data_IF_892735449784
#
_entry.id   IF_892735449784
#
_cell.length_a   1.000
_cell.length_b   1.000
_cell.length_c   1.000
_cell.angle_alpha   90.00
_cell.angle_beta   90.00
_cell.angle_gamma   90.00
#
_symmetry.space_group_name_H-M   'P 1'
#
loop_
_entity.id
_entity.type
_entity.pdbx_description
1 polymer ?
#
# COMPACT_ATOMS: atom_id res chain seq x y z
N UNK A 1 6.08 -26.97 -39.77
CA UNK A 1 6.31 -28.64 -38.84
C UNK A 1 8.36 -28.04 -38.76
N UNK A 2 8.20 -27.64 -37.20
CA UNK A 2 9.78 -28.11 -36.58
C UNK A 2 9.33 -28.23 -34.99
N UNK A 3 9.29 -29.21 -34.41
CA UNK A 3 9.37 -29.77 -33.34
C UNK A 3 9.83 -28.54 -32.72
N UNK A 4 9.79 -28.03 -31.37
CA UNK A 4 10.57 -27.71 -30.61
C UNK A 4 10.47 -28.77 -29.41
N UNK A 5 11.60 -29.43 -28.62
CA UNK A 5 11.72 -30.17 -27.91
C UNK A 5 11.45 -29.54 -26.50
N UNK A 6 10.76 -30.20 -26.01
CA UNK A 6 10.86 -29.34 -24.26
C UNK A 6 11.74 -29.71 -23.14
N UNK A 7 12.68 -29.42 -22.99
CA UNK A 7 13.82 -29.49 -22.05
C UNK A 7 13.20 -28.73 -20.90
N UNK A 8 12.54 -30.24 -19.70
CA UNK A 8 12.35 -29.65 -18.19
C UNK A 8 13.37 -28.36 -17.54
N UNK A 9 13.25 -27.13 -17.47
CA UNK A 9 13.70 -26.70 -16.49
C UNK A 9 14.35 -26.78 -15.38
N UNK A 10 15.68 -27.17 -14.53
CA UNK A 10 16.19 -27.76 -13.68
C UNK A 10 15.45 -27.08 -12.20
N UNK A 11 14.79 -28.33 -11.45
CA UNK A 11 15.17 -28.18 -10.26
C UNK A 11 15.87 -27.31 -9.08
N UNK A 12 16.18 -26.33 -9.12
CA UNK A 12 17.15 -25.40 -8.67
C UNK A 12 16.45 -25.92 -6.95
N UNK A 13 17.25 -26.89 -6.47
CA UNK A 13 17.49 -27.03 -4.60
C UNK A 13 18.15 -26.01 -4.25
N UNK A 14 17.58 -25.34 -3.22
CA UNK A 14 18.23 -24.13 -2.38
C UNK A 14 19.77 -24.52 -1.97
N UNK A 15 20.50 -23.89 -2.52
CA UNK A 15 22.00 -23.67 -2.20
C UNK A 15 21.54 -22.72 -0.98
N UNK A 16 22.33 -23.14 0.37
CA UNK A 16 22.60 -22.63 1.35
C UNK A 16 23.72 -20.93 1.12
N UNK A 17 23.40 -19.91 0.97
CA UNK A 17 24.12 -18.89 1.36
C UNK A 17 23.80 -18.97 2.43
N UNK A 18 24.62 -18.64 3.57
CA UNK A 18 24.75 -17.84 4.78
C UNK A 18 24.29 -16.81 4.83
N UNK A 19 23.24 -16.04 4.53
CA UNK A 19 22.92 -14.73 5.09
C UNK A 19 23.22 -14.38 6.22
N UNK A 20 23.60 -13.29 7.02
CA UNK A 20 23.48 -13.51 8.10
C UNK A 20 22.27 -13.00 8.94
N UNK A 21 21.50 -14.11 9.52
CA UNK A 21 20.18 -13.98 10.12
C UNK A 21 19.78 -12.46 11.40
N UNK A 22 20.90 -11.52 11.40
CA UNK A 22 21.00 -11.21 12.50
C UNK A 22 19.91 -9.30 12.21
N UNK A 23 18.82 -9.74 11.35
CA UNK A 23 18.54 -8.19 11.32
C UNK A 23 16.86 -8.13 11.00
N UNK A 24 15.89 -9.17 11.44
CA UNK A 24 14.53 -8.66 11.69
C UNK A 24 14.51 -8.73 12.98
N UNK A 25 13.27 -7.34 13.27
CA UNK A 25 12.36 -7.33 14.18
C UNK A 25 12.50 -8.78 14.42
N UNK A 26 12.09 -9.38 15.72
CA UNK A 26 12.01 -10.77 15.61
C UNK A 26 10.43 -10.84 15.18
N UNK A 27 10.05 -12.25 14.83
CA UNK A 27 8.67 -12.67 14.02
C UNK A 27 7.41 -12.17 15.30
N UNK A 28 6.62 -11.73 15.24
CA UNK A 28 5.77 -10.50 16.23
C UNK A 28 5.94 -9.19 16.55
N UNK A 29 6.96 -8.83 16.22
CA UNK A 29 7.30 -7.21 16.67
C UNK A 29 7.25 -6.92 15.27
N UNK A 30 6.87 -5.40 15.73
CA UNK A 30 6.42 -4.35 14.71
C UNK A 30 7.68 -2.90 14.46
N UNK A 31 7.12 -1.86 13.78
CA UNK A 31 7.90 -1.33 13.55
C UNK A 31 7.31 -0.28 15.09
N UNK A 32 8.41 0.26 15.87
CA UNK A 32 7.96 1.57 16.98
C UNK A 32 7.12 2.14 16.91
N UNK A 33 5.96 2.49 17.61
CA UNK A 33 4.96 3.14 17.56
C UNK A 33 5.63 4.68 17.79
N UNK A 34 6.62 5.23 18.66
CA UNK A 34 7.15 6.60 19.16
C UNK A 34 8.47 6.15 18.68
N UNK A 35 9.45 7.01 18.61
CA UNK A 35 11.00 7.22 19.20
C UNK A 35 11.23 8.46 19.48
N UNK A 36 12.29 8.61 20.27
CA UNK A 36 13.36 9.25 20.93
C UNK A 36 14.77 9.57 20.11
N UNK A 37 14.74 10.59 19.26
CA UNK A 37 16.03 11.01 18.47
C UNK A 37 16.89 10.97 19.37
N UNK A 38 17.93 10.31 19.39
CA UNK A 38 19.58 10.33 19.94
C UNK A 38 20.75 10.34 19.00
N UNK A 39 20.04 11.13 17.69
CA UNK A 39 21.35 11.34 16.49
C UNK A 39 21.68 12.72 17.01
N UNK A 40 22.57 13.35 16.34
CA UNK A 40 22.61 14.57 16.21
C UNK A 40 21.91 15.90 15.25
N UNK A 41 21.02 14.64 14.48
CA UNK A 41 19.80 15.70 14.55
C UNK A 41 18.91 16.14 15.24
N UNK A 42 19.22 15.93 16.63
CA UNK A 42 18.05 16.35 17.74
C UNK A 42 18.90 17.72 18.48
N UNK A 43 19.95 18.00 17.99
CA UNK A 43 21.18 19.33 18.00
C UNK A 43 21.11 20.01 17.27
N UNK A 44 20.68 19.42 15.88
CA UNK A 44 21.46 20.29 14.46
C UNK A 44 19.76 21.67 14.60
N UNK A 45 20.02 22.75 14.65
CA UNK A 45 19.31 23.53 14.27
C UNK A 45 18.32 23.32 13.06
N UNK A 46 18.66 22.24 12.16
CA UNK A 46 17.97 22.44 10.75
C UNK A 46 17.33 21.08 11.00
N UNK A 47 17.52 20.15 12.04
CA UNK A 47 17.03 18.97 12.73
C UNK A 47 17.38 17.64 11.24
N UNK A 48 16.28 16.48 11.40
CA UNK A 48 16.19 15.56 10.12
C UNK A 48 15.46 15.39 9.41
N UNK A 49 15.92 14.69 7.96
CA UNK A 49 14.62 14.57 7.34
C UNK A 49 14.02 13.13 6.91
N UNK A 50 13.64 13.09 6.19
CA UNK A 50 12.77 11.29 5.91
C UNK A 50 12.16 11.56 4.30
N UNK A 51 12.88 10.71 3.61
CA UNK A 51 13.33 10.75 2.21
C UNK A 51 11.61 9.55 1.64
N UNK A 52 11.17 9.57 0.91
CA UNK A 52 9.78 8.71 0.86
C UNK A 52 9.71 8.91 -1.15
N UNK A 53 10.12 8.11 -1.36
CA UNK A 53 10.42 7.77 -3.01
C UNK A 53 10.45 6.31 -3.86
N UNK A 54 9.92 6.01 -4.72
CA UNK A 54 9.98 4.79 -5.72
C UNK A 54 10.25 5.05 -7.40
N UNK A 55 10.49 3.74 -7.67
CA UNK A 55 10.56 3.89 -8.86
C UNK A 55 10.48 2.36 -9.79
N UNK A 56 9.42 2.54 -10.55
CA UNK A 56 9.43 1.02 -11.37
C UNK A 56 10.01 1.57 -13.05
N UNK A 57 11.04 0.80 -13.10
CA UNK A 57 11.88 0.88 -14.51
C UNK A 57 11.00 0.98 -15.47
N UNK A 58 9.93 0.48 -15.93
CA UNK A 58 9.61 0.16 -16.67
C UNK A 58 8.87 1.52 -17.07
N UNK A 59 7.83 2.20 -16.05
CA UNK A 59 7.36 3.42 -16.19
C UNK A 59 8.04 4.57 -16.82
N UNK A 60 6.96 5.44 -17.26
CA UNK A 60 7.56 6.51 -18.09
C UNK A 60 8.16 7.79 -16.74
N UNK A 61 9.41 8.21 -16.48
CA UNK A 61 10.28 8.01 -17.80
C UNK A 61 11.09 6.61 -17.22
N UNK A 62 11.17 5.70 -18.70
CA UNK A 62 12.10 4.89 -18.54
C UNK A 62 13.24 4.70 -18.22
N UNK A 63 13.88 3.49 -17.79
CA UNK A 63 15.08 3.46 -17.91
C UNK A 63 15.55 2.97 -19.20
N UNK A 64 16.73 3.27 -19.79
CA UNK A 64 17.58 3.00 -21.02
C UNK A 64 18.33 1.85 -20.97
N UNK A 65 17.38 0.47 -21.94
CA UNK A 65 17.74 -0.34 -21.81
C UNK A 65 16.78 -1.92 -20.13
N UNK A 66 15.90 -1.91 -21.27
CA UNK A 66 14.90 -2.60 -20.12
C UNK A 66 15.40 -4.36 -19.66
N UNK A 67 16.54 -4.70 -19.56
CA UNK A 67 16.65 -6.14 -19.07
C UNK A 67 18.03 -5.15 -17.54
N UNK A 68 17.23 -5.42 -16.49
CA UNK A 68 17.43 -5.51 -15.00
C UNK A 68 17.87 -6.76 -15.23
N UNK A 69 19.16 -7.33 -15.11
CA UNK A 69 19.31 -8.59 -14.64
C UNK A 69 19.94 -8.75 -12.60
N UNK A 70 20.00 -9.86 -12.49
CA UNK A 70 19.89 -10.36 -10.85
C UNK A 70 21.42 -9.69 -10.39
N UNK A 71 22.13 -9.45 -11.70
CA UNK A 71 23.83 -8.87 -10.86
C UNK A 71 23.43 -7.58 -10.63
N UNK A 72 22.46 -6.62 -11.94
CA UNK A 72 22.11 -5.40 -11.39
C UNK A 72 21.32 -4.92 -10.39
N UNK A 73 20.67 -6.44 -9.75
CA UNK A 73 19.86 -6.10 -8.14
C UNK A 73 20.88 -6.19 -7.52
N UNK A 74 21.94 -6.87 -7.21
CA UNK A 74 22.90 -7.29 -6.50
C UNK A 74 23.93 -6.24 -6.45
N UNK A 75 24.08 -5.70 -7.10
CA UNK A 75 24.57 -4.55 -7.57
C UNK A 75 24.25 -3.02 -6.64
N UNK A 76 22.75 -2.76 -7.25
CA UNK A 76 21.96 -1.87 -6.88
C UNK A 76 21.80 -2.11 -4.95
N UNK A 77 21.53 -3.48 -4.66
CA UNK A 77 21.85 -3.60 -2.95
C UNK A 77 22.52 -3.35 -2.74
N UNK A 78 23.89 -3.75 -3.13
CA UNK A 78 25.32 -3.55 -2.69
C UNK A 78 25.30 -1.74 -2.36
N UNK A 79 25.37 -0.67 -3.72
CA UNK A 79 25.19 0.48 -3.55
C UNK A 79 24.55 1.29 -2.60
N UNK A 80 23.42 0.91 -2.16
CA UNK A 80 21.91 0.92 -1.08
C UNK A 80 22.47 0.74 0.44
N UNK A 81 23.41 -0.15 0.20
CA UNK A 81 23.87 -1.00 1.38
C UNK A 81 24.63 -0.13 2.23
N UNK A 82 25.62 0.03 1.24
CA UNK A 82 27.12 0.81 1.47
C UNK A 82 27.08 2.61 1.63
N UNK A 83 25.83 2.91 0.92
CA UNK A 83 25.73 4.72 1.18
C UNK A 83 25.41 4.54 2.03
N UNK A 84 24.29 3.98 2.85
CA UNK A 84 22.84 4.43 3.70
C UNK A 84 24.15 4.22 5.21
N UNK A 85 25.14 2.87 5.02
CA UNK A 85 25.93 2.34 6.37
C UNK A 85 27.36 3.47 6.24
N UNK A 86 27.90 4.45 5.28
CA UNK A 86 28.35 5.65 5.03
C UNK A 86 27.93 6.61 5.59
N UNK A 87 26.75 7.23 5.42
CA UNK A 87 25.61 8.31 6.16
C UNK A 87 25.22 7.95 7.06
N UNK A 88 25.16 7.12 7.80
CA UNK A 88 24.63 6.76 9.22
C UNK A 88 23.04 6.86 9.20
N UNK A 89 22.41 6.64 7.94
CA UNK A 89 21.10 6.44 7.32
C UNK A 89 20.24 5.36 8.21
N UNK A 90 19.20 5.18 8.43
CA UNK A 90 18.18 3.89 8.80
C UNK A 90 17.27 4.31 7.52
N UNK A 91 16.40 3.60 7.60
CA UNK A 91 15.12 3.08 6.45
C UNK A 91 14.89 1.42 6.00
N UNK A 92 14.06 1.36 4.89
CA UNK A 92 13.47 0.55 4.58
C UNK A 92 13.84 0.45 2.97
N UNK A 93 14.65 -0.22 2.62
CA UNK A 93 14.44 -0.19 1.05
C UNK A 93 14.16 -2.19 0.54
N UNK A 94 13.06 -1.61 -0.44
CA UNK A 94 13.24 -2.83 -1.53
C UNK A 94 13.36 -2.53 -2.87
N UNK A 95 14.27 -3.76 -3.84
CA UNK A 95 14.72 -3.61 -4.60
C UNK A 95 13.64 -4.88 -5.41
N UNK A 96 13.22 -4.79 -6.35
CA UNK A 96 13.17 -5.93 -7.47
C UNK A 96 13.68 -5.25 -8.75
N UNK A 97 12.71 -6.54 -9.81
CA UNK A 97 13.07 -6.73 -11.14
C UNK A 97 12.12 -5.46 -11.19
N UNK A 98 11.49 -5.05 -10.83
CA UNK A 98 10.62 -4.24 -11.29
C UNK A 98 10.98 -2.61 -11.55
N UNK A 99 11.86 -2.52 -9.70
CA UNK A 99 12.16 -0.74 -9.30
C UNK A 99 12.74 -1.03 -8.11
N UNK A 100 12.42 0.03 -7.60
CA UNK A 100 12.59 0.34 -6.05
C UNK A 100 11.81 0.72 -5.54
N UNK A 101 11.57 0.67 -4.03
CA UNK A 101 10.82 1.63 -2.90
C UNK A 101 11.74 1.65 -1.60
N UNK A 102 11.68 2.94 -2.08
CA UNK A 102 13.09 3.50 -0.39
C UNK A 102 11.94 4.60 0.60
N UNK A 103 12.52 4.30 1.91
CA UNK A 103 11.76 5.32 3.08
C UNK A 103 12.86 5.46 4.09
N UNK A 104 13.49 6.44 3.91
CA UNK A 104 15.07 6.67 4.72
C UNK A 104 15.20 7.56 5.08
N UNK A 105 15.84 7.88 6.32
CA UNK A 105 16.02 8.78 7.62
C UNK A 105 17.20 9.65 8.05
N UNK A 106 17.91 10.51 7.96
CA UNK A 106 19.12 10.73 8.55
C UNK A 106 19.18 11.91 8.75
N UNK A 107 20.17 12.96 9.21
CA UNK A 107 20.76 14.35 9.10
C UNK A 107 20.24 15.00 7.65
N UNK A 108 20.25 16.15 7.85
CA UNK A 108 19.96 16.73 6.16
C UNK A 108 20.78 16.97 5.59
N UNK A 109 21.68 16.63 5.85
CA UNK A 109 23.48 16.77 5.61
C UNK A 109 23.43 14.78 4.69
N UNK A 110 23.26 14.25 5.72
CA UNK A 110 23.47 12.66 5.03
C UNK A 110 22.32 12.54 4.12
N UNK A 111 21.08 12.93 4.15
CA UNK A 111 20.23 12.97 3.07
C UNK A 111 20.48 13.54 2.20
N UNK A 112 21.21 14.56 1.65
CA UNK A 112 21.86 15.51 0.98
C UNK A 112 22.60 14.68 0.16
N UNK A 113 23.95 14.35 1.04
CA UNK A 113 24.67 13.45 0.53
C UNK A 113 23.84 12.05 -0.34
N UNK A 114 23.18 11.42 0.06
CA UNK A 114 22.32 10.27 -0.11
C UNK A 114 21.62 10.59 -1.74
N UNK A 115 21.12 11.39 -1.76
CA UNK A 115 20.55 12.51 -2.80
C UNK A 115 21.42 12.56 -3.76
N UNK A 116 22.40 13.31 -4.23
CA UNK A 116 23.34 13.03 -4.83
C UNK A 116 24.01 11.91 -5.45
N UNK A 117 24.28 11.03 -4.49
CA UNK A 117 24.85 9.60 -4.72
C UNK A 117 23.78 9.04 -5.66
N UNK A 118 22.21 8.92 -5.55
CA UNK A 118 21.20 8.68 -5.76
C UNK A 118 21.37 8.68 -7.56
N UNK A 119 20.98 10.28 -7.67
CA UNK A 119 21.07 10.84 -9.00
C UNK A 119 22.09 10.78 -9.81
N UNK A 120 23.29 10.61 -9.28
CA UNK A 120 24.56 10.43 -10.32
C UNK A 120 24.58 8.71 -10.85
N UNK A 121 23.48 7.93 -9.97
CA UNK A 121 23.97 6.41 -10.39
C UNK A 121 22.29 5.93 -11.13
N UNK A 122 23.05 5.18 -11.93
CA UNK A 122 22.73 4.41 -13.13
C UNK A 122 20.93 4.20 -12.94
N UNK A 123 20.55 4.04 -12.24
CA UNK A 123 19.09 3.45 -11.48
C UNK A 123 17.81 4.41 -11.64
N UNK A 124 18.93 5.84 -11.58
CA UNK A 124 18.05 7.25 -12.07
C UNK A 124 18.54 8.13 -12.79
N UNK A 125 19.01 7.34 -14.05
CA UNK A 125 19.02 7.60 -15.20
C UNK A 125 17.28 8.60 -15.71
N UNK A 126 17.69 9.13 -16.99
CA UNK A 126 16.26 9.86 -17.45
C UNK A 126 15.17 10.27 -16.01
N UNK A 127 15.31 10.20 -15.18
CA UNK A 127 14.47 10.85 -14.15
C UNK A 127 14.45 12.54 -14.42
N UNK A 128 15.05 13.11 -15.13
CA UNK A 128 15.04 14.84 -15.03
C UNK A 128 15.21 15.52 -13.82
N UNK A 129 15.93 15.14 -13.05
CA UNK A 129 16.90 15.89 -11.26
C UNK A 129 17.46 16.50 -11.42
N UNK A 130 17.53 17.60 -12.46
CA UNK A 130 18.36 18.26 -12.49
C UNK A 130 17.98 19.79 -11.84
N UNK A 131 16.52 20.32 -11.26
CA UNK A 131 16.84 21.23 -10.51
C UNK A 131 16.53 20.90 -8.80
N UNK A 132 16.42 21.56 -8.06
CA UNK A 132 16.14 21.71 -6.37
C UNK A 132 14.37 21.39 -6.42
N UNK A 133 13.52 21.68 -7.51
CA UNK A 133 12.04 21.37 -7.21
C UNK A 133 12.10 20.17 -7.78
N UNK A 134 12.57 19.29 -8.92
CA UNK A 134 12.19 18.30 -9.08
C UNK A 134 12.84 16.67 -8.71
N UNK A 135 14.05 17.37 -7.92
CA UNK A 135 14.49 16.33 -6.85
C UNK A 135 13.55 16.52 -5.29
N UNK A 136 12.95 17.45 -4.86
CA UNK A 136 11.90 17.65 -3.88
C UNK A 136 10.70 17.26 -4.22
N UNK A 137 10.12 17.48 -5.55
CA UNK A 137 9.41 16.51 -5.78
C UNK A 137 8.67 14.50 -5.69
N UNK A 138 10.30 14.26 -6.22
CA UNK A 138 10.87 12.86 -6.75
C UNK A 138 11.09 12.48 -5.29
N UNK A 139 11.90 12.70 -4.45
CA UNK A 139 12.47 12.28 -3.01
C UNK A 139 11.47 12.39 -1.83
N UNK A 140 10.43 13.30 -1.96
CA UNK A 140 9.54 13.89 -0.98
C UNK A 140 10.36 13.72 -0.03
N UNK A 141 11.38 14.96 0.67
CA UNK A 141 11.24 15.12 1.90
C UNK A 141 10.50 15.93 2.41
N UNK A 142 10.62 15.22 3.80
CA UNK A 142 9.42 15.66 5.19
C UNK A 142 10.12 15.97 6.06
N UNK A 143 10.26 16.82 7.03
CA UNK A 143 11.22 17.14 8.58
C UNK A 143 10.34 15.94 9.55
N UNK A 144 10.94 15.93 10.70
CA UNK A 144 10.49 15.68 11.85
C UNK A 144 10.73 14.17 11.76
N UNK A 145 12.19 13.71 11.62
CA UNK A 145 12.77 12.03 11.64
C UNK A 145 14.31 12.12 11.02
N UNK A 146 15.12 11.58 11.83
CA UNK A 146 15.76 11.16 11.12
C UNK A 146 16.43 9.48 11.52
N UNK A 147 17.68 9.03 11.44
CA UNK A 147 17.74 7.23 11.27
C UNK A 147 16.99 6.61 12.56
N UNK A 148 17.08 7.66 13.33
CA UNK A 148 16.44 7.04 14.94
C UNK A 148 14.93 6.42 14.60
N UNK A 149 13.87 7.31 13.56
CA UNK A 149 12.02 6.99 13.18
C UNK A 149 12.66 5.36 12.69
N UNK A 150 13.54 4.97 12.34
CA UNK A 150 13.78 3.57 11.92
C UNK A 150 14.92 2.58 12.94
N UNK A 151 14.74 3.32 14.41
CA UNK A 151 15.19 1.85 15.56
C UNK A 151 16.48 2.51 15.52
N UNK A 152 17.32 3.85 15.09
CA UNK A 152 18.50 4.00 15.21
C UNK A 152 19.85 3.12 13.79
N UNK A 153 18.85 2.17 13.62
CA UNK A 153 20.03 0.68 12.76
C UNK A 153 20.03 1.20 11.64
N UNK A 154 21.04 1.11 10.37
CA UNK A 154 21.54 0.66 9.13
C UNK A 154 20.00 0.27 8.92
N UNK A 155 20.00 1.27 7.55
CA UNK A 155 19.15 0.64 6.66
C UNK A 155 18.69 -0.65 6.18
N UNK A 156 17.48 -1.46 6.22
CA UNK A 156 17.39 -2.73 5.10
C UNK A 156 17.12 -2.43 4.54
N UNK A 157 18.20 -2.93 3.62
CA UNK A 157 18.28 -3.33 1.79
C UNK A 157 17.73 -4.65 1.67
N UNK A 158 16.43 -4.80 1.26
CA UNK A 158 16.35 -6.15 0.82
C UNK A 158 15.88 -6.47 -0.67
N UNK A 159 16.33 -7.36 -1.43
CA UNK A 159 15.75 -7.76 -2.69
C UNK A 159 14.53 -8.53 -2.29
N UNK A 160 13.42 -8.31 -3.16
CA UNK A 160 12.12 -9.04 -3.34
C UNK A 160 11.19 -9.26 -4.28
N UNK A 161 10.22 -9.51 -4.42
CA UNK A 161 9.41 -9.92 -5.82
C UNK A 161 8.79 -8.71 -6.05
N UNK A 162 8.07 -8.28 -5.41
CA UNK A 162 7.30 -7.02 -5.67
C UNK A 162 7.75 -5.87 -4.66
N UNK A 163 7.85 -4.67 -5.19
CA UNK A 163 8.67 -3.14 -4.28
C UNK A 163 7.24 -3.00 -3.35
N UNK A 164 5.85 -3.07 -4.53
CA UNK A 164 4.77 -3.35 -3.34
C UNK A 164 3.62 -4.28 -3.73
N UNK A 165 3.60 -5.52 -2.69
CA UNK A 165 2.92 -6.49 -2.94
C UNK A 165 1.58 -6.24 -3.42
N UNK A 166 0.69 -6.30 -4.55
CA UNK A 166 -0.36 -6.31 -5.15
C UNK A 166 -0.84 -7.44 -5.14
N UNK A 167 -0.18 -9.14 -5.12
CA UNK A 167 -0.68 -10.13 -4.98
C UNK A 167 -1.57 -10.91 -6.05
N UNK A 168 -0.63 -10.22 -7.01
CA UNK A 168 -0.87 -10.89 -8.59
C UNK A 168 0.47 -10.68 -9.07
N UNK A 169 0.75 -12.03 -9.20
CA UNK A 169 2.54 -12.91 -9.37
C UNK A 169 2.50 -12.39 -10.91
N UNK A 170 3.63 -11.81 -11.33
CA UNK A 170 4.07 -10.77 -12.46
C UNK A 170 3.53 -9.86 -12.92
N UNK A 171 2.58 -9.21 -12.19
CA UNK A 171 1.88 -7.84 -13.03
C UNK A 171 2.27 -7.26 -13.70
N UNK A 172 2.41 -6.64 -14.53
CA UNK A 172 2.72 -5.64 -15.72
C UNK A 172 0.97 -4.52 -16.22
N UNK A 173 1.03 -3.92 -15.97
CA UNK A 173 0.14 -3.09 -16.67
C UNK A 173 0.19 -3.14 -18.60
N UNK A 174 -0.73 -3.12 -19.36
CA UNK A 174 -0.94 -3.17 -20.59
C UNK A 174 -0.06 -1.88 -21.22
N UNK A 175 -0.40 -0.84 -20.25
CA UNK A 175 0.33 0.32 -21.04
C UNK A 175 0.90 1.03 -19.89
N UNK A 176 1.75 1.47 -19.37
CA UNK A 176 2.33 2.36 -18.30
C UNK A 176 2.07 3.85 -18.92
N UNK A 177 1.52 4.05 -19.61
CA UNK A 177 0.81 5.29 -20.05
C UNK A 177 -0.80 5.41 -19.97
N UNK A 178 -1.28 4.59 -19.44
CA UNK A 178 -3.09 4.23 -19.91
C UNK A 178 -3.63 5.18 -18.71
N UNK A 179 -3.31 5.28 -17.84
CA UNK A 179 -3.94 6.26 -16.56
C UNK A 179 -3.38 7.47 -16.77
N UNK A 180 -4.41 8.79 -16.38
CA UNK A 180 -3.88 10.15 -16.22
C UNK A 180 -3.16 10.46 -14.74
N UNK A 181 -1.85 11.37 -14.61
CA UNK A 181 -1.36 11.01 -13.61
C UNK A 181 -1.47 13.02 -13.46
N UNK A 182 -2.17 13.13 -12.17
CA UNK A 182 -2.14 14.57 -11.87
C UNK A 182 -1.43 15.51 -10.81
N UNK A 183 -0.52 16.21 -11.27
CA UNK A 183 -0.19 16.90 -10.03
C UNK A 183 -1.13 17.08 -8.83
N UNK A 184 -0.41 17.51 -7.87
CA UNK A 184 -1.55 18.10 -6.73
C UNK A 184 -2.75 19.00 -7.01
N UNK A 185 -1.98 20.55 -7.48
CA UNK A 185 -2.82 21.39 -8.06
C UNK A 185 -3.52 20.55 -8.73
N UNK A 186 -3.59 19.79 -9.95
CA UNK A 186 -4.61 19.56 -10.83
C UNK A 186 -5.39 19.01 -10.62
N UNK A 187 -4.85 17.30 -9.80
CA UNK A 187 -5.97 16.83 -8.76
C UNK A 187 -6.90 17.90 -7.86
N UNK A 188 -6.06 18.83 -7.12
CA UNK A 188 -7.07 19.63 -6.12
C UNK A 188 -8.27 20.58 -7.15
N UNK A 189 -7.72 21.10 -7.92
CA UNK A 189 -8.60 21.70 -9.41
C UNK A 189 -9.89 20.34 -9.78
N UNK A 190 -9.71 19.64 -10.21
CA UNK A 190 -10.21 18.11 -10.58
C UNK A 190 -11.30 18.22 -9.63
N UNK A 191 -10.94 17.79 -8.67
CA UNK A 191 -11.74 17.65 -7.13
C UNK A 191 -12.84 18.74 -7.52
N UNK A 192 -12.77 19.94 -7.49
CA UNK A 192 -13.54 21.02 -7.41
C UNK A 192 -14.83 21.54 -8.89
N UNK A 193 -13.91 20.81 -9.99
CA UNK A 193 -14.64 21.19 -11.48
C UNK A 193 -15.14 20.04 -11.75
N UNK A 194 -14.88 18.69 -11.66
CA UNK A 194 -15.74 17.52 -12.13
C UNK A 194 -16.88 17.30 -10.89
N UNK A 195 -18.10 17.05 -11.83
CA UNK A 195 -19.13 16.94 -10.44
C UNK A 195 -19.01 14.87 -11.16
N UNK A 196 -19.72 14.71 -10.19
CA UNK A 196 -19.61 12.58 -10.38
C UNK A 196 -18.62 12.20 -10.26
N UNK A 197 -17.02 12.73 -9.91
CA UNK A 197 -16.16 12.42 -9.44
C UNK A 197 -15.65 11.55 -8.33
N UNK A 198 -15.35 10.13 -8.26
CA UNK A 198 -15.06 9.06 -7.05
C UNK A 198 -13.68 9.15 -6.94
N UNK A 199 -13.71 9.70 -5.49
CA UNK A 199 -12.18 10.10 -5.04
C UNK A 199 -11.93 8.34 -4.59
N UNK A 200 -11.24 7.61 -4.75
CA UNK A 200 -10.49 6.29 -4.10
C UNK A 200 -9.55 6.30 -3.56
N UNK A 201 -9.31 5.86 -2.38
CA UNK A 201 -8.49 5.29 -1.13
C UNK A 201 -7.86 3.80 -1.72
N UNK A 202 -6.55 3.90 -2.05
CA UNK A 202 -5.86 2.73 -2.65
C UNK A 202 -5.06 2.04 -1.12
N UNK A 203 -5.30 2.61 -0.30
CA UNK A 203 -4.86 2.49 1.30
C UNK A 203 -5.06 1.04 1.72
N UNK A 204 -4.24 0.47 2.72
CA UNK A 204 -5.19 -0.34 3.83
C UNK A 204 -6.20 0.38 4.73
N UNK A 205 -7.27 0.76 5.59
CA UNK A 205 -8.46 0.85 5.60
C UNK A 205 -8.08 1.54 7.09
N UNK A 206 -6.38 0.77 8.01
CA UNK A 206 -6.38 1.15 9.25
C UNK A 206 -5.69 2.99 8.60
N UNK A 207 -5.07 3.21 7.93
CA UNK A 207 -3.96 4.44 6.88
C UNK A 207 -5.25 5.27 6.77
N UNK A 208 -6.46 4.90 6.39
CA UNK A 208 -7.68 5.93 6.14
C UNK A 208 -8.34 6.57 7.14
N UNK A 209 -8.32 5.25 8.09
CA UNK A 209 -8.81 5.59 9.47
C UNK A 209 -8.26 7.08 10.10
N UNK A 210 -7.15 7.50 9.89
CA UNK A 210 -6.84 8.18 10.24
C UNK A 210 -6.36 9.82 9.63
N UNK A 211 -6.94 9.51 8.31
CA UNK A 211 -6.95 10.45 7.46
C UNK A 211 -7.26 10.42 5.86
N UNK A 212 -7.89 11.20 5.61
CA UNK A 212 -8.64 10.92 3.90
C UNK A 212 -8.77 11.76 3.34
N UNK A 213 -9.18 11.62 1.79
CA UNK A 213 -9.96 13.28 1.26
C UNK A 213 -11.13 13.52 1.78
N UNK A 214 -11.55 14.51 1.20
CA UNK A 214 -12.97 14.78 1.11
C UNK A 214 -13.82 15.06 -0.02
N UNK A 215 -14.65 15.35 -0.52
CA UNK A 215 -15.09 15.86 -1.51
C UNK A 215 -15.57 16.82 -1.31
N UNK A 216 -15.06 18.48 -2.15
CA UNK A 216 -15.23 19.56 -2.02
C UNK A 216 -16.69 20.05 -1.97
N UNK A 217 -17.47 19.36 -2.65
CA UNK A 217 -18.83 19.71 -3.42
C UNK A 217 -20.08 18.99 -2.02
N UNK A 218 -19.43 18.19 -1.67
CA UNK A 218 -20.18 17.34 -0.84
C UNK A 218 -20.23 16.84 0.68
N UNK A 219 -19.03 17.05 0.47
CA UNK A 219 -18.11 17.21 2.27
C UNK A 219 -18.25 15.61 2.54
N UNK A 220 -18.43 14.59 1.38
CA UNK A 220 -17.95 13.36 1.92
C UNK A 220 -17.17 12.58 1.89
N UNK A 221 -16.99 11.85 2.68
CA UNK A 221 -15.60 10.58 2.75
C UNK A 221 -15.14 10.63 1.27
N UNK A 222 -14.17 10.50 0.67
CA UNK A 222 -13.66 9.40 -0.03
C UNK A 222 -13.86 8.43 -0.27
N UNK A 223 -14.17 6.77 -0.88
CA UNK A 223 -14.39 5.81 -0.85
C UNK A 223 -13.02 5.24 -0.44
N UNK A 224 -12.98 4.44 0.82
CA UNK A 224 -12.19 4.08 1.17
C UNK A 224 -12.65 2.17 1.47
N UNK A 225 -12.06 1.80 0.86
CA UNK A 225 -12.10 -0.15 0.92
C UNK A 225 -11.49 -0.16 2.16
N UNK A 226 -12.08 -1.35 2.56
CA UNK A 226 -11.85 -1.99 4.38
C UNK A 226 -10.89 -3.03 3.72
N UNK A 227 -10.02 -3.12 3.01
CA UNK A 227 -8.32 -3.64 3.08
C UNK A 227 -7.86 -4.17 3.80
N UNK A 228 -7.43 -4.74 4.19
CA UNK A 228 -6.25 -4.96 5.15
C UNK A 228 -5.00 -4.73 4.60
N UNK A 229 -4.63 -5.09 3.38
CA UNK A 229 -3.03 -5.30 2.23
C UNK A 229 -3.58 -5.01 1.00
N UNK A 230 -2.72 -4.61 0.44
CA UNK A 230 -2.86 -4.58 -0.47
C UNK A 230 -3.11 -5.89 -1.63
N UNK A 231 -2.20 -6.87 -0.74
CA UNK A 231 -2.64 -7.99 -2.07
C UNK A 231 -4.07 -8.86 -1.85
N UNK A 232 -5.03 -7.89 -1.22
CA UNK A 232 -6.59 -7.78 -0.91
C UNK A 232 -7.15 -6.85 -2.39
N UNK A 233 -6.07 -5.78 -2.80
CA UNK A 233 -6.47 -4.66 -4.02
C UNK A 233 -7.45 -5.12 -4.81
N UNK A 234 -6.90 -6.46 -5.61
CA UNK A 234 -7.30 -6.94 -6.94
C UNK A 234 -8.61 -7.70 -7.01
N UNK A 235 -8.85 -8.26 -5.78
CA UNK A 235 -10.22 -9.00 -5.08
C UNK A 235 -11.36 -7.94 -5.03
N UNK A 236 -11.02 -6.68 -4.35
CA UNK A 236 -11.90 -5.87 -4.28
C UNK A 236 -12.39 -5.14 -5.41
N UNK A 237 -11.25 -4.58 -6.25
CA UNK A 237 -11.73 -4.24 -7.94
C UNK A 237 -12.88 -4.99 -8.62
N UNK A 238 -12.41 -6.52 -8.60
CA UNK A 238 -13.12 -7.55 -9.34
C UNK A 238 -14.60 -7.80 -8.55
N UNK A 239 -14.76 -7.67 -6.98
CA UNK A 239 -15.86 -7.82 -6.22
C UNK A 239 -17.12 -6.63 -6.27
N UNK A 240 -16.25 -5.20 -5.78
CA UNK A 240 -16.61 -4.13 -5.64
C UNK A 240 -17.34 -3.05 -6.82
N UNK A 241 -16.14 -2.90 -7.32
CA UNK A 241 -15.59 -1.80 -8.81
C UNK A 241 -16.20 -2.20 -10.18
N UNK A 242 -15.86 -3.43 -10.29
CA UNK A 242 -16.77 -4.05 -11.36
C UNK A 242 -18.02 -4.22 -11.61
N UNK A 243 -18.92 -3.49 -12.13
CA UNK A 243 -20.58 -2.96 -12.19
C UNK A 243 -20.71 -3.62 -13.60
N UNK A 244 -21.89 -3.91 -13.92
CA UNK A 244 -22.33 -3.73 -15.26
C UNK A 244 -22.53 -2.69 -16.30
N UNK A 245 -22.29 -1.64 -15.53
CA UNK A 245 -22.01 0.28 -16.24
C UNK A 245 -20.32 0.09 -16.66
N UNK A 246 -19.59 -0.58 -17.29
CA UNK A 246 -18.50 -0.28 -17.32
C UNK A 246 -18.03 0.97 -17.97
N UNK A 247 -17.53 1.81 -17.06
CA UNK A 247 -16.44 2.95 -18.33
C UNK A 247 -17.13 4.27 -18.19
N UNK A 248 -18.21 4.20 -16.78
CA UNK A 248 -19.02 5.23 -17.27
C UNK A 248 -18.49 6.46 -16.28
N UNK A 249 -17.95 5.66 -15.27
CA UNK A 249 -17.13 6.80 -13.88
C UNK A 249 -15.99 7.54 -14.40
N UNK A 250 -15.60 8.89 -13.87
CA UNK A 250 -14.19 9.58 -13.42
C UNK A 250 -13.86 8.83 -12.08
N UNK A 251 -12.80 8.55 -12.08
CA UNK A 251 -12.34 8.25 -10.61
C UNK A 251 -10.51 8.85 -10.71
N UNK A 252 -10.86 9.31 -9.53
CA UNK A 252 -9.17 9.85 -8.99
C UNK A 252 -9.10 8.45 -7.82
N UNK A 253 -7.79 8.46 -8.02
CA UNK A 253 -7.41 7.54 -7.22
C UNK A 253 -6.21 8.44 -6.57
N UNK A 254 -5.84 7.73 -5.05
CA UNK A 254 -4.55 8.33 -3.94
C UNK A 254 -4.11 7.25 -3.24
N UNK A 255 -3.09 7.49 -2.79
CA UNK A 255 -2.15 6.63 -1.46
C UNK A 255 -1.47 7.52 -0.71
N UNK A 256 -0.74 6.91 0.16
CA UNK A 256 0.62 7.42 0.70
C UNK A 256 1.51 8.52 -0.05
N UNK A 257 2.32 7.88 -0.99
CA UNK A 257 3.24 7.96 -1.80
C UNK A 257 2.78 7.94 -3.23
N UNK A 258 2.00 6.99 -3.76
CA UNK A 258 2.01 7.12 -5.40
C UNK A 258 2.09 5.54 -5.55
N UNK A 259 3.66 4.85 -5.11
CA UNK A 259 3.42 3.77 -5.47
C UNK A 259 2.45 2.73 -5.54
N UNK A 260 1.41 2.62 -4.70
CA UNK A 260 0.22 1.37 -4.84
C UNK A 260 -0.86 2.07 -6.07
N UNK A 261 -0.55 3.27 -6.30
CA UNK A 261 -1.59 3.51 -7.24
C UNK A 261 -1.06 3.17 -9.04
N UNK A 262 0.13 3.19 -8.93
CA UNK A 262 0.68 2.84 -10.22
C UNK A 262 0.38 1.61 -10.54
N UNK A 263 0.08 0.49 -9.96
CA UNK A 263 -0.40 -0.74 -10.19
C UNK A 263 -1.83 -0.85 -10.37
N UNK A 264 -2.03 -0.28 -9.06
CA UNK A 264 -3.72 -0.89 -8.48
C UNK A 264 -4.40 -0.07 -9.44
N UNK A 265 -4.34 1.64 -9.58
CA UNK A 265 -5.02 2.46 -10.61
C UNK A 265 -5.44 1.74 -12.13
N UNK A 266 -4.05 2.05 -12.33
CA UNK A 266 -4.03 0.62 -14.27
C UNK A 266 -4.99 -0.63 -14.02
N UNK A 267 -4.53 -1.55 -12.95
CA UNK A 267 -5.21 -2.50 -12.89
C UNK A 267 -7.17 -2.51 -12.55
N UNK A 268 -7.33 -1.30 -11.45
CA UNK A 268 -8.84 -0.79 -11.70
C UNK A 268 -9.29 -0.31 -13.21
N UNK A 269 -8.59 0.67 -13.25
CA UNK A 269 -8.97 0.50 -15.54
C UNK A 269 -9.08 -0.13 -15.89
N UNK A 270 -7.94 -1.25 -16.23
CA UNK A 270 -8.19 -2.56 -17.09
C UNK A 270 -9.68 -3.32 -16.51
N UNK A 271 -9.85 -3.22 -15.54
CA UNK A 271 -10.75 -4.33 -14.62
C UNK A 271 -11.92 -3.11 -15.01
N UNK A 272 -12.93 -2.32 -15.05
CA UNK A 272 -13.83 -1.90 -14.72
C UNK A 272 -14.40 -0.58 -16.14
N UNK A 273 -13.08 -0.65 -17.05
CA UNK A 273 -12.81 0.60 -18.00
C UNK A 273 -13.39 1.42 -18.15
N UNK A 274 -13.39 2.52 -16.60
CA UNK A 274 -13.07 3.42 -16.21
C UNK A 274 -12.26 4.63 -16.23
N UNK A 275 -12.52 6.37 -16.53
CA UNK A 275 -11.45 7.20 -16.43
C UNK A 275 -10.76 7.31 -15.45
N UNK A 276 -10.22 6.57 -15.15
CA UNK A 276 -8.62 6.31 -14.00
C UNK A 276 -7.43 7.80 -14.07
N UNK A 277 -7.67 8.30 -12.83
CA UNK A 277 -6.70 9.07 -12.97
C UNK A 277 -6.00 8.99 -11.84
N UNK A 278 -4.53 9.39 -11.17
CA UNK A 278 -4.05 8.96 -10.15
C UNK A 278 -3.35 10.74 -9.82
N UNK A 279 -3.27 10.78 -7.96
CA UNK A 279 -2.24 11.86 -7.75
C UNK A 279 -0.73 11.38 -7.98
N UNK A 280 -0.07 12.71 -8.62
CA UNK A 280 1.65 12.42 -8.43
C UNK A 280 1.88 12.48 -6.82
N UNK A 281 3.23 11.57 -6.91
CA UNK A 281 3.39 11.71 -5.57
C UNK A 281 2.54 11.37 -4.21
N UNK A 282 1.06 11.31 -4.36
CA UNK A 282 0.38 10.59 -3.22
C UNK A 282 0.18 12.19 -2.17
N UNK A 283 -0.28 11.53 -1.39
CA UNK A 283 -0.90 12.25 -0.30
C UNK A 283 0.58 12.98 0.34
N UNK A 284 1.47 12.34 0.80
CA UNK A 284 2.55 13.28 0.60
C UNK A 284 2.78 14.33 -0.12
N UNK A 285 3.11 13.94 -1.15
CA UNK A 285 2.95 14.61 -2.42
C UNK A 285 2.19 16.06 -2.65
N UNK A 286 0.68 15.85 -2.05
CA UNK A 286 0.00 17.16 -2.16
C UNK A 286 0.31 17.14 -0.60
N UNK A 287 0.36 17.50 0.35
CA UNK A 287 0.62 17.93 1.72
C UNK A 287 1.55 18.99 1.63
N UNK A 288 3.02 18.37 1.22
CA UNK A 288 4.04 19.30 0.51
C UNK A 288 3.61 20.48 -0.24
N UNK A 289 3.07 20.17 -1.78
CA UNK A 289 1.82 21.03 -2.37
C UNK A 289 1.14 22.54 -1.22
N UNK A 290 0.42 21.58 -0.68
CA UNK A 290 -0.31 22.62 0.39
C UNK A 290 0.36 23.58 1.35
N UNK A 291 1.16 23.02 2.10
CA UNK A 291 2.40 24.04 2.44
C UNK A 291 3.00 24.92 1.99
N UNK A 292 3.49 24.49 0.85
CA UNK A 292 3.84 25.86 -0.18
C UNK A 292 3.15 26.93 -0.70
N UNK A 293 1.86 26.56 -0.72
CA UNK A 293 0.31 27.06 -1.38
C UNK A 293 0.19 28.08 0.44
N UNK A 294 0.49 27.34 1.34
CA UNK A 294 -0.19 28.50 2.19
C UNK A 294 1.20 29.18 2.76
N UNK A 295 2.20 28.69 2.55
CA UNK A 295 3.33 29.59 2.79
C UNK A 295 3.50 30.55 1.67
N UNK A 296 2.79 30.43 0.61
CA UNK A 296 3.26 31.85 0.14
C UNK A 296 1.65 32.43 -0.25
N UNK A 297 0.62 32.22 0.90
CA UNK A 297 -0.55 33.30 1.14
C UNK A 297 -1.60 32.56 -0.08
N UNK A 298 -1.39 31.67 -0.87
CA UNK A 298 -2.12 31.43 -1.93
C UNK A 298 -3.44 30.28 -1.72
N UNK A 299 -3.32 29.99 -0.44
CA UNK A 299 -4.31 28.65 0.12
C UNK A 299 -4.15 28.83 1.41
N UNK A 300 -4.84 28.35 2.44
CA UNK A 300 -5.43 28.44 3.77
C UNK A 300 -5.24 26.85 3.58
N UNK A 301 -5.12 26.78 5.61
CA UNK A 301 -5.22 24.97 5.34
C UNK A 301 -6.40 24.73 5.85
N UNK A 302 -7.83 24.84 5.96
CA UNK A 302 -9.08 24.82 5.59
C UNK A 302 -9.07 24.40 4.37
N UNK A 303 -8.75 25.10 3.00
CA UNK A 303 -8.67 24.85 2.03
C UNK A 303 -8.20 23.22 1.64
N UNK A 304 -7.90 22.93 2.56
CA UNK A 304 -6.94 21.35 2.20
C UNK A 304 -8.01 20.12 1.93
N UNK A 305 -8.13 19.89 0.66
CA UNK A 305 -8.89 18.45 0.97
C UNK A 305 -8.64 17.60 1.53
N UNK A 306 -7.45 17.43 1.89
CA UNK A 306 -6.82 16.08 3.05
C UNK A 306 -7.13 16.66 4.33
N UNK A 307 -8.11 15.43 4.90
CA UNK A 307 -8.42 16.22 6.57
C UNK A 307 -7.63 14.93 7.46
N UNK A 308 -7.69 15.01 8.55
CA UNK A 308 -6.82 14.24 9.63
C UNK A 308 -5.34 14.31 9.24
N UNK A 309 -4.71 12.79 9.78
CA UNK A 309 -2.90 12.90 9.35
C UNK A 309 -2.70 11.81 8.40
N UNK A 310 -1.58 11.57 7.42
CA UNK A 310 -1.24 10.54 6.41
C UNK A 310 -0.52 9.59 7.21
N UNK A 311 -1.01 8.64 7.11
CA UNK A 311 0.17 6.88 7.82
C UNK A 311 1.26 7.21 7.16
N UNK A 312 2.34 7.38 7.64
CA UNK A 312 3.28 6.70 7.11
C UNK A 312 4.80 5.75 7.91
N UNK A 313 5.44 5.24 7.26
CA UNK A 313 5.80 3.91 7.35
C UNK A 313 6.94 3.88 8.63
N UNK A 314 7.24 4.49 9.47
CA UNK A 314 8.09 4.92 10.27
C UNK A 314 7.78 5.48 11.48
N UNK A 315 8.08 5.07 12.33
CA UNK A 315 7.67 5.76 13.75
C UNK A 315 7.40 6.97 14.25
N UNK A 316 7.40 7.92 13.02
CA UNK A 316 6.48 9.07 13.46
C UNK A 316 5.02 8.64 13.05
N UNK A 317 5.14 7.69 12.36
CA UNK A 317 3.13 6.98 12.50
C UNK A 317 3.02 7.74 11.37
N UNK A 318 2.78 9.00 11.57
CA UNK A 318 1.87 10.14 10.61
C UNK A 318 2.61 11.34 10.20
N UNK A 319 1.73 12.09 9.18
CA UNK A 319 2.39 13.57 8.67
C UNK A 319 1.19 14.31 8.64
N UNK A 320 1.47 15.42 8.56
CA UNK A 320 0.13 16.43 8.39
C UNK A 320 0.55 17.83 7.73
N UNK A 321 -0.02 18.79 7.36
CA UNK A 321 0.01 19.95 7.54
C UNK A 321 0.33 21.12 8.93
N UNK A 322 -0.66 21.07 9.27
CA UNK A 322 -0.22 21.72 10.37
C UNK A 322 0.43 21.30 11.81
N UNK A 323 0.70 22.36 12.87
CA UNK A 323 1.08 21.43 13.86
C UNK A 323 0.09 20.73 14.75
N UNK A 324 0.85 19.65 15.40
CA UNK A 324 0.14 18.73 16.11
C UNK A 324 -1.08 19.11 16.98
N UNK A 325 -1.26 20.17 17.02
CA UNK A 325 -2.34 20.51 18.24
C UNK A 325 -3.30 21.51 17.52
N UNK A 326 -2.96 21.78 16.58
CA UNK A 326 -4.08 22.24 15.52
C UNK A 326 -5.13 21.43 15.15
N UNK A 327 -4.66 19.93 15.00
CA UNK A 327 -5.28 19.48 14.16
C UNK A 327 -6.58 18.70 15.00
N UNK A 328 -7.62 18.54 14.52
CA UNK A 328 -8.64 17.82 15.24
C UNK A 328 -8.72 16.73 14.37
N UNK A 329 -8.47 15.52 15.53
CA UNK A 329 -8.41 14.00 14.43
C UNK A 329 -9.56 13.41 14.30
N UNK A 330 -9.78 13.02 13.60
CA UNK A 330 -10.86 12.40 12.13
C UNK A 330 -11.65 10.94 12.78
N UNK A 331 -10.39 10.25 13.82
CA UNK A 331 -10.82 9.35 13.83
C UNK A 331 -11.12 9.52 15.66
N UNK A 332 -11.48 8.01 16.27
CA UNK A 332 -11.71 8.03 17.79
C UNK A 332 -11.52 6.52 17.96
N UNK A 333 -10.41 6.43 19.53
CA UNK A 333 -10.50 5.16 19.93
C UNK A 333 -11.07 4.23 20.30
N UNK A 334 -10.01 3.04 20.03
CA UNK A 334 -10.97 1.99 19.98
C UNK A 334 -11.27 1.47 21.26
N UNK A 335 -10.48 2.23 22.18
CA UNK A 335 -11.21 1.57 23.26
C UNK A 335 -12.40 3.15 24.70
N UNK A 336 -11.51 4.42 24.05
CA UNK A 336 -12.70 4.69 25.49
C UNK A 336 -13.31 5.88 23.92
N UNK A 337 -13.21 5.63 23.08
CA UNK A 337 -14.04 6.40 21.72
C UNK A 337 -13.80 8.25 21.53
N UNK A 338 -12.93 8.62 22.73
CA UNK A 338 -12.23 10.03 22.49
C UNK A 338 -12.10 10.10 21.26
N UNK A 339 -11.55 11.50 20.38
CA UNK A 339 -11.33 11.96 19.39
C UNK A 339 -9.60 11.58 19.72
N UNK A 340 -9.09 10.65 18.70
CA UNK A 340 -7.17 10.50 18.45
C UNK A 340 -7.44 9.88 17.02
N UNK A 341 -5.81 10.06 16.61
CA UNK A 341 -5.11 9.50 15.44
C UNK A 341 -3.94 9.01 16.05
N UNK A 342 -3.31 8.29 17.25
CA UNK A 342 -2.60 7.58 17.66
C UNK A 342 -2.76 6.53 17.25
N UNK A 343 -1.88 5.71 16.70
CA UNK A 343 -1.81 4.42 16.18
C UNK A 343 -1.57 3.05 17.03
N UNK A 344 -1.95 2.06 17.76
CA UNK A 344 -1.29 1.27 18.71
C UNK A 344 -1.58 0.20 17.57
N UNK A 345 -1.55 -0.90 18.45
CA UNK A 345 -1.74 -2.56 18.19
C UNK A 345 -2.55 -2.85 18.78
N UNK A 346 -3.53 -3.86 18.70
CA UNK A 346 -4.01 -4.97 19.63
C UNK A 346 -2.81 -5.58 20.22
N UNK A 347 -2.97 -5.86 21.92
CA UNK A 347 -2.12 -6.13 22.78
C UNK A 347 -2.37 -7.63 22.33
N UNK A 348 -3.57 -8.44 22.00
CA UNK A 348 -3.55 -9.76 21.70
C UNK A 348 -2.85 -10.62 20.90
N UNK A 349 -2.02 -11.54 21.31
CA UNK A 349 -1.01 -12.16 20.67
C UNK A 349 -1.91 -12.76 19.77
N UNK A 350 -0.86 -12.62 18.11
CA UNK A 350 -1.55 -12.99 16.83
C UNK A 350 -2.53 -12.26 16.28
N UNK A 351 -3.03 -11.48 16.79
CA UNK A 351 -4.07 -10.48 16.17
C UNK A 351 -3.22 -9.61 15.59
N UNK A 352 -2.61 -8.62 15.82
CA UNK A 352 -1.51 -7.81 15.37
C UNK A 352 -2.36 -7.04 14.31
N UNK A 353 -3.56 -6.69 15.07
CA UNK A 353 -4.18 -5.47 14.07
C UNK A 353 -4.02 -3.90 14.77
N UNK A 354 -3.65 -3.11 13.89
CA UNK A 354 -3.27 -1.41 13.76
C UNK A 354 -4.88 -0.94 14.77
N UNK A 355 -4.83 -0.27 15.31
CA UNK A 355 -5.85 0.82 16.04
C UNK A 355 -5.58 1.92 16.50
N UNK A 356 -6.64 2.61 16.47
CA UNK A 356 -6.50 3.80 16.99
C UNK A 356 -6.85 4.19 18.45
N UNK A 357 -5.66 4.26 19.10
CA UNK A 357 -5.44 4.47 20.72
C UNK A 357 -4.96 5.43 21.73
N UNK A 358 -5.83 6.64 21.98
CA UNK A 358 -5.25 7.55 22.60
C UNK A 358 -4.31 7.67 23.44
N UNK A 359 -3.05 8.48 24.06
CA UNK A 359 -2.29 8.41 25.00
C UNK A 359 -2.65 7.64 26.43
N UNK A 360 -3.94 7.82 26.96
CA UNK A 360 -4.57 6.99 28.27
C UNK A 360 -4.70 5.80 28.50
N UNK A 361 -5.37 5.45 26.88
CA UNK A 361 -5.83 4.05 26.58
C UNK A 361 -4.47 3.24 26.59
N UNK A 362 -3.38 3.76 25.72
CA UNK A 362 -1.86 3.27 25.67
C UNK A 362 -1.50 2.69 27.12
N UNK A 363 -1.14 3.89 27.73
CA UNK A 363 -0.75 3.87 29.41
C UNK A 363 -1.82 2.67 30.36
N UNK A 364 -2.68 2.17 30.00
CA UNK A 364 -3.58 1.15 30.43
C UNK A 364 -3.15 -0.42 29.96
N UNK A 365 -1.97 -0.46 29.42
CA UNK A 365 -1.38 -1.34 28.48
C UNK A 365 -1.98 -2.60 28.03
N UNK A 366 -3.57 -2.51 28.09
CA UNK A 366 -4.14 -3.71 27.45
C UNK A 366 -5.36 -3.17 26.21
N UNK A 367 -4.92 -2.95 25.29
CA UNK A 367 -5.80 -2.10 23.98
C UNK A 367 -6.02 -3.20 23.06
N UNK A 368 -7.45 -3.47 23.40
CA UNK A 368 -7.87 -4.69 22.79
C UNK A 368 -8.81 -4.30 21.03
N UNK A 369 -9.06 -4.95 20.05
CA UNK A 369 -9.86 -4.06 19.10
C UNK A 369 -11.10 -4.68 19.27
N UNK A 370 -11.31 -5.53 19.77
CA UNK A 370 -12.69 -5.81 20.40
C UNK A 370 -12.99 -6.74 21.71
N UNK A 371 -13.79 -7.32 22.87
CA UNK A 371 -14.27 -8.04 23.54
C UNK A 371 -13.88 -9.77 22.88
N UNK A 372 -14.05 -10.03 21.73
CA UNK A 372 -13.62 -11.14 21.60
C UNK A 372 -12.02 -11.61 21.74
N UNK A 373 -11.53 -10.58 21.88
CA UNK A 373 -9.52 -10.45 21.59
C UNK A 373 -9.54 -10.60 23.08
N UNK A 374 -10.07 -10.42 23.94
CA UNK A 374 -10.15 -10.60 25.30
C UNK A 374 -9.92 -12.07 25.94
N UNK A 375 -11.41 -12.50 25.15
CA UNK A 375 -12.00 -13.80 25.28
C UNK A 375 -10.93 -14.69 24.95
N UNK A 376 -10.76 -14.46 23.81
CA UNK A 376 -9.53 -15.38 23.53
C UNK A 376 -8.14 -16.14 24.09
N UNK A 377 -7.70 -14.78 24.70
CA UNK A 377 -6.57 -14.55 25.74
C UNK A 377 -6.68 -15.46 26.78
N UNK A 378 -8.02 -14.84 27.39
CA UNK A 378 -8.38 -15.44 28.83
C UNK A 378 -8.52 -17.01 28.83
N UNK A 379 -9.17 -17.87 27.63
CA UNK A 379 -9.36 -18.89 27.06
C UNK A 379 -7.84 -19.49 27.23
N UNK A 380 -6.80 -19.00 26.44
CA UNK A 380 -5.74 -19.52 26.54
C UNK A 380 -5.00 -19.42 27.26
N UNK A 381 -5.04 -18.57 28.10
CA UNK A 381 -4.44 -18.76 29.43
C UNK A 381 -4.88 -19.91 30.03
N UNK A 382 -6.42 -19.90 30.52
CA UNK A 382 -7.50 -21.22 31.04
C UNK A 382 -7.18 -22.61 30.71
N UNK A 383 -6.54 -22.67 29.40
CA UNK A 383 -5.97 -23.82 28.81
C UNK A 383 -4.53 -24.14 28.92
N UNK A 384 -3.79 -23.53 29.83
CA UNK A 384 -2.75 -23.93 30.43
C UNK A 384 -1.10 -23.90 28.50
N UNK A 385 -1.49 -23.01 28.01
CA UNK A 385 -0.85 -22.99 27.38
C UNK A 385 -0.56 -21.55 26.68
N UNK A 386 0.43 -21.10 27.86
CA UNK A 386 1.02 -19.55 27.02
C UNK A 386 1.66 -19.39 26.01
N UNK A 387 1.94 -20.56 24.85
CA UNK A 387 3.05 -20.43 23.79
C UNK A 387 2.30 -21.27 22.56
N UNK A 388 1.26 -20.85 22.40
CA UNK A 388 0.05 -20.96 21.09
C UNK A 388 1.57 -20.61 20.30
N UNK A 389 2.63 -20.99 19.79
CA UNK A 389 3.50 -20.50 18.45
C UNK A 389 3.01 -21.80 17.53
N UNK A 390 2.10 -22.46 17.19
CA UNK A 390 1.76 -24.00 16.78
C UNK A 390 0.68 -23.16 16.29
N UNK A 391 -0.25 -22.98 16.71
CA UNK A 391 -1.64 -22.78 16.29
C UNK A 391 -2.31 -21.73 15.66
N UNK A 392 -2.49 -21.35 15.05
CA UNK A 392 -3.00 -20.12 14.39
C UNK A 392 -4.58 -19.68 14.76
N UNK A 393 -4.49 -18.44 15.36
CA UNK A 393 -5.29 -18.07 16.30
C UNK A 393 -6.63 -17.54 15.30
N UNK A 394 -7.82 -18.10 15.53
CA UNK A 394 -9.06 -17.68 15.53
C UNK A 394 -9.04 -15.58 15.45
N UNK A 395 -9.75 -15.42 13.97
CA UNK A 395 -10.01 -14.31 13.35
C UNK A 395 -11.01 -13.76 14.74
N UNK A 396 -11.05 -12.36 15.17
CA UNK A 396 -11.56 -11.72 15.95
C UNK A 396 -12.98 -11.05 15.17
N UNK A 397 -14.15 -10.99 16.03
CA UNK A 397 -15.73 -10.62 15.83
C UNK A 397 -15.01 -9.43 15.00
N UNK A 398 -14.47 -8.87 15.35
CA UNK A 398 -14.31 -7.52 14.79
C UNK A 398 -13.59 -7.55 13.19
N UNK A 399 -12.69 -8.01 12.75
CA UNK A 399 -11.94 -9.00 11.56
C UNK A 399 -13.22 -9.72 11.20
N UNK A 400 -13.91 -10.53 11.74
CA UNK A 400 -15.13 -11.02 10.16
C UNK A 400 -16.13 -10.07 10.26
N UNK A 401 -16.29 -9.59 11.02
CA UNK A 401 -17.47 -8.50 10.93
C UNK A 401 -16.64 -7.43 9.03
N UNK A 402 -15.20 -7.09 9.48
CA UNK A 402 -14.60 -6.26 8.00
C UNK A 402 -14.91 -7.07 7.19
N UNK A 403 -14.56 -8.68 7.03
CA UNK A 403 -14.16 -9.66 5.75
C UNK A 403 -15.62 -9.57 5.57
N UNK A 404 -16.89 -9.92 6.17
CA UNK A 404 -17.70 -9.82 5.56
C UNK A 404 -18.26 -8.87 5.14
N UNK A 405 -18.46 -7.83 5.75
CA UNK A 405 -19.25 -6.23 5.21
C UNK A 405 -17.73 -6.34 3.82
N UNK A 406 -16.88 -6.59 3.68
CA UNK A 406 -15.94 -6.20 2.56
C UNK A 406 -16.29 -7.12 1.14
N UNK A 407 -16.58 -8.36 1.57
CA UNK A 407 -16.90 -9.65 0.67
C UNK A 407 -18.23 -10.29 0.69
N UNK A 408 -19.30 -9.63 1.44
CA UNK A 408 -20.56 -10.38 1.36
C UNK A 408 -20.46 -11.30 1.94
N UNK A 409 -21.12 -12.12 2.30
CA UNK A 409 -21.42 -13.69 2.85
C UNK A 409 -20.33 -14.44 2.21
N UNK A 410 -19.64 -15.14 3.17
CA UNK A 410 -18.75 -15.99 3.01
C UNK A 410 -19.02 -17.30 2.00
N UNK A 411 -18.98 -17.27 0.83
CA UNK A 411 -19.31 -18.64 -0.22
C UNK A 411 -17.68 -18.75 -0.09
N UNK A 412 -17.43 -20.14 0.86
CA UNK A 412 -16.30 -20.92 0.67
C UNK A 412 -15.87 -21.39 -0.82
N UNK A 413 -15.02 -20.01 -1.48
CA UNK A 413 -14.43 -21.25 -2.98
C UNK A 413 -14.44 -22.77 -2.78
N UNK A 414 -14.37 -23.44 -3.30
CA UNK A 414 -13.84 -25.19 -2.87
C UNK A 414 -12.21 -25.02 -2.91
N UNK A 415 -11.68 -25.56 -1.72
CA UNK A 415 -10.16 -25.32 -1.91
C UNK A 415 -9.71 -26.68 -2.89
N UNK A 416 -8.73 -26.07 -4.46
CA UNK A 416 -8.42 -27.02 -4.82
C UNK A 416 -7.34 -27.75 -3.99
N UNK A 417 -8.35 -28.65 -3.92
CA UNK A 417 -7.53 -30.34 -3.30
C UNK A 417 -6.05 -30.30 -4.04
N UNK A 418 -5.22 -30.34 -3.14
CA UNK A 418 -4.24 -30.61 -3.52
C UNK A 418 -3.50 -31.73 -3.23
N UNK A 419 -3.39 -32.38 -4.08
CA UNK A 419 -3.76 -33.82 -4.99
C UNK A 419 -2.35 -34.16 -3.90
N UNK A 420 -2.59 -34.82 -2.62
CA UNK A 420 -1.54 -35.32 -2.04
C UNK A 420 -0.60 -36.38 -3.47
N UNK A 421 0.75 -36.12 -3.01
CA UNK A 421 1.99 -36.44 -3.81
C UNK A 421 1.51 -38.14 -3.76
N UNK A 422 0.78 -38.80 -4.48
CA UNK A 422 1.13 -40.26 -4.85
C UNK A 422 2.64 -41.10 -4.90
N UNK A 423 2.97 -41.65 -4.57
CA UNK A 423 4.12 -42.67 -5.45
C UNK A 423 3.72 -42.87 -6.12
N UNK A 424 4.88 -42.48 -6.94
CA UNK A 424 5.53 -43.09 -8.33
C UNK A 424 5.42 -44.44 -8.75
N UNK A 425 4.97 -44.97 -9.40
CA UNK A 425 4.83 -46.02 -10.10
C UNK A 425 3.79 -46.18 -11.09
N UNK A 426 4.79 -46.45 -12.26
CA UNK A 426 4.65 -45.91 -14.05
C UNK A 426 3.61 -47.19 -14.54
N UNK A 427 2.69 -46.65 -15.00
CA UNK A 427 1.89 -47.49 -16.54
C UNK A 427 1.73 -46.14 -17.32
N UNK A 428 2.27 -46.88 -18.83
CA UNK A 428 1.91 -45.63 -20.00
C UNK A 428 0.32 -45.92 -20.11
N UNK A 429 -1.04 -45.18 -20.86
CA UNK A 429 -1.54 -45.46 -21.63
C UNK A 429 -2.08 -44.32 -22.23
N UNK A 430 -2.03 -43.67 -23.36
CA UNK A 430 -2.84 -42.21 -23.73
C UNK A 430 -4.29 -42.21 -23.94
N UNK A 431 -4.87 -41.47 -23.92
CA UNK A 431 -6.02 -40.57 -24.21
C UNK A 431 -6.10 -39.15 -23.96
N UNK A 432 -6.44 -38.35 -25.60
CA UNK A 432 -7.17 -37.03 -26.20
C UNK A 432 -7.84 -37.07 -25.38
N UNK A 433 -8.22 -36.32 -24.31
CA UNK A 433 -9.29 -35.18 -24.18
C UNK A 433 -9.43 -33.82 -25.06
N UNK A 434 -10.40 -33.88 -25.86
CA UNK A 434 -11.43 -32.51 -26.28
C UNK A 434 -11.98 -31.98 -25.46
N UNK A 435 -11.87 -30.78 -25.24
CA UNK A 435 -12.62 -29.73 -24.45
C UNK A 435 -13.64 -29.25 -25.84
N UNK A 436 -14.48 -29.84 -25.93
CA UNK A 436 -16.12 -28.52 -26.74
C UNK A 436 -16.37 -27.72 -25.70
N UNK A 437 -16.91 -26.21 -26.18
CA UNK A 437 -16.94 -25.25 -25.52
C UNK A 437 -18.81 -25.14 -25.90
N UNK A 438 -19.70 -25.78 -24.72
CA UNK A 438 -21.07 -25.62 -25.04
C UNK A 438 -21.51 -23.77 -24.17
N UNK A 439 -21.78 -23.19 -25.62
CA UNK A 439 -22.59 -21.94 -25.13
C UNK A 439 -23.93 -21.95 -24.27
N UNK A 440 -24.13 -21.71 -23.63
CA UNK A 440 -25.47 -21.64 -22.68
C UNK A 440 -26.20 -20.36 -23.50
N UNK A 441 -27.54 -21.13 -23.66
CA UNK A 441 -28.75 -21.20 -23.99
C UNK A 441 -29.85 -19.78 -23.75
N UNK A 442 -30.09 -18.82 -24.19
CA UNK A 442 -30.90 -17.83 -23.36
C UNK A 442 -32.00 -17.97 -23.57
N UNK A 443 -32.83 -18.98 -22.89
CA UNK A 443 -34.11 -19.11 -22.28
C UNK A 443 -34.79 -19.33 -20.72
N UNK A 444 -34.31 -18.32 -19.85
CA UNK A 444 -35.31 -18.46 -18.61
C UNK A 444 -36.05 -17.01 -18.48
N UNK A 445 -37.03 -16.77 -18.81
CA UNK A 445 -37.81 -15.84 -18.18
C UNK A 445 -38.36 -15.39 -16.80
N UNK A 446 -38.40 -14.12 -16.71
CA UNK A 446 -38.18 -13.23 -15.35
C UNK A 446 -39.27 -12.99 -14.90
N UNK A 447 -39.88 -13.38 -13.43
CA UNK A 447 -40.95 -13.30 -12.60
C UNK A 447 -41.76 -11.63 -12.31
N UNK A 448 -42.54 -11.43 -12.35
CA UNK A 448 -43.28 -10.31 -12.97
C UNK A 448 -43.84 -9.49 -12.05
N UNK A 449 -42.49 -9.00 -10.79
CA UNK A 449 -43.12 -7.83 -9.94
C UNK A 449 -42.24 -7.29 -9.89
N UNK A 450 -41.53 -6.93 -10.80
CA UNK A 450 -40.68 -5.37 -11.11
C UNK A 450 -40.47 -4.16 -12.02
N UNK A 451 -41.62 -4.60 -12.65
CA UNK A 451 -42.09 -3.13 -13.91
C UNK A 451 -42.41 -2.46 -13.27
N UNK A 452 -42.65 -1.59 -11.84
CA UNK A 452 -42.98 -0.45 -11.88
C UNK A 452 -42.40 0.80 -11.09
N UNK A 453 -41.27 1.41 -11.74
CA UNK A 453 -40.58 2.68 -11.40
C UNK A 453 -40.29 3.72 -12.35
N UNK A 454 -39.90 3.16 -13.73
CA UNK A 454 -39.17 4.20 -14.92
C UNK A 454 -40.73 4.02 -15.93
N UNK A 455 -42.01 5.18 -16.23
CA UNK A 455 -42.55 5.09 -16.77
C UNK A 455 -41.57 5.74 -18.23
N UNK A 456 -41.56 4.72 -19.48
CA UNK A 456 -40.93 5.30 -20.43
C UNK A 456 -41.23 4.12 -21.61
N UNK A 457 -42.34 4.67 -22.62
CA UNK A 457 -43.05 4.00 -23.93
C UNK A 457 -42.46 4.25 -24.75
N UNK A 458 -41.67 2.48 -25.28
CA UNK A 458 -41.00 2.38 -26.66
C UNK A 458 -41.84 2.04 -27.12
N UNK A 459 -42.24 3.09 -28.58
CA UNK A 459 -43.01 1.93 -30.09
C UNK A 459 -41.89 1.57 -30.38
N UNK A 460 -42.26 0.13 -30.62
CA UNK A 460 -41.25 -0.57 -31.92
C UNK A 460 -40.96 -0.19 -33.41
N UNK A 461 -39.91 0.03 -34.00
CA UNK A 461 -39.79 -0.45 -35.30
C UNK A 461 -38.31 -0.52 -35.87
#
# INVERSE_FOLDING_TARGET
MKEFSTEKAPDISRSQVDIPKSRRLPNGFSDPVSFTCTCPASSSPDGGQVLLFYRYFAASPALPNTQVSQENLTSLESFHTNLTQKHSIGGKIRIAQEGFNITVGGTKESIFAYTQACIAHWSFSNLDLDTAQKQREFFKPTPGGCSCVFGGAPASVRVTAEITPMGVTNYLPSSWDSIEVLTPEEFHERCHAEPNTLLLDVRNHYESRIGYFVDPRTGEPALRPQIRRFSQWPQYVNRRMVGEEKGERQILTFCTGGIRCEKGARFLQERTGDRVATLKGGIAGYLMWMDEEIEQGRKRPEESLFKGRNFVFDARGSTTLEEDDKIEPVAKCHVCTNSSDRLGKCRSKGCHLVLVVCAACELSDDPRCCQSCLDMDVLAQADGNPDTNSRSRPICSCEKEREANLWGEYVKLPKQQKTRKGTRKGLRDGVNMNIQVQSLDSSMGIPNELKAAFGVNVQAT
#
